data_IF_745834964188
#
_entry.id   IF_745834964188
#
_cell.length_a   1.000
_cell.length_b   1.000
_cell.length_c   1.000
_cell.angle_alpha   90.00
_cell.angle_beta   90.00
_cell.angle_gamma   90.00
#
_symmetry.space_group_name_H-M   'P 1'
#
loop_
_entity.id
_entity.type
_entity.pdbx_description
1 polymer ?
#
# COMPACT_ATOMS: atom_id res chain seq x y z
N UNK A 1 -0.59 10.52 -4.51
CA UNK A 1 -1.59 10.33 -5.60
C UNK A 1 -1.58 9.19 -6.44
N UNK A 2 -0.50 8.22 -6.60
CA UNK A 2 -0.29 7.24 -7.46
C UNK A 2 -0.46 6.05 -6.96
N UNK A 3 -0.34 5.98 -5.46
CA UNK A 3 -0.51 4.90 -4.51
C UNK A 3 -1.91 4.75 -4.23
N UNK A 4 -2.99 5.60 -3.57
CA UNK A 4 -3.83 5.79 -3.82
C UNK A 4 -4.94 4.73 -5.00
N UNK A 5 -4.65 5.41 -5.94
CA UNK A 5 -5.44 4.55 -6.91
C UNK A 5 -5.22 3.18 -7.25
N UNK A 6 -3.90 2.96 -7.21
CA UNK A 6 -3.70 1.63 -7.45
C UNK A 6 -3.90 0.82 -6.05
N UNK A 7 -3.59 1.02 -4.69
CA UNK A 7 -5.16 0.43 -3.83
C UNK A 7 -5.90 0.50 -4.05
N UNK A 8 -6.80 0.87 -4.67
CA UNK A 8 -8.18 1.10 -4.58
C UNK A 8 -8.28 -0.10 -6.20
N UNK A 9 -7.56 0.05 -6.84
CA UNK A 9 -7.62 -1.25 -8.00
C UNK A 9 -7.23 -2.55 -7.41
N UNK A 10 -6.46 -2.25 -6.86
CA UNK A 10 -6.08 -3.70 -6.69
C UNK A 10 -7.22 -4.42 -5.29
N UNK A 11 -7.99 -3.53 -4.55
CA UNK A 11 -8.57 -3.85 -3.55
C UNK A 11 -9.72 -4.90 -4.23
N UNK A 12 -9.94 -3.80 -5.34
CA UNK A 12 -11.45 -4.06 -6.47
C UNK A 12 -10.98 -5.56 -6.73
N UNK A 13 -9.88 -5.79 -7.37
CA UNK A 13 -8.86 -6.95 -8.36
C UNK A 13 -9.17 -8.49 -7.78
N UNK A 14 -8.86 -8.03 -6.14
CA UNK A 14 -8.25 -9.10 -5.07
C UNK A 14 -9.88 -9.41 -4.23
N UNK A 15 -10.88 -8.10 -5.10
CA UNK A 15 -12.05 -8.86 -4.01
C UNK A 15 -11.96 -8.44 -2.60
N UNK A 16 -10.88 -7.47 -1.91
CA UNK A 16 -10.64 -7.31 -0.45
C UNK A 16 -11.25 -6.57 -0.09
N UNK A 17 -11.81 -6.34 1.35
CA UNK A 17 -12.84 -5.26 2.47
C UNK A 17 -11.44 -4.52 2.52
N UNK A 18 -11.88 -2.54 2.77
CA UNK A 18 -11.13 -2.04 3.63
C UNK A 18 -10.52 -2.36 5.06
N UNK A 19 -11.97 -2.91 6.00
CA UNK A 19 -11.95 -3.58 6.86
C UNK A 19 -11.22 -5.03 6.87
N UNK A 20 -10.82 -5.18 5.77
CA UNK A 20 -10.14 -6.50 6.42
C UNK A 20 -8.32 -5.69 5.82
N UNK A 21 -8.18 -5.51 5.42
CA UNK A 21 -7.05 -4.46 5.10
C UNK A 21 -6.84 -3.37 6.76
N UNK A 22 -7.74 -2.92 6.87
CA UNK A 22 -7.57 -2.19 8.18
C UNK A 22 -7.86 -2.70 9.20
N UNK A 23 -8.04 -4.00 9.37
CA UNK A 23 -8.25 -5.07 10.76
C UNK A 23 -6.38 -5.61 10.65
N UNK A 24 -5.93 -5.95 9.52
CA UNK A 24 -4.89 -6.70 9.25
C UNK A 24 -3.64 -5.59 9.33
N UNK A 25 -3.65 -4.15 9.69
CA UNK A 25 -2.66 -2.65 9.96
C UNK A 25 -2.87 -2.46 11.21
N UNK A 26 -4.07 -2.80 11.94
CA UNK A 26 -4.56 -1.95 13.47
C UNK A 26 -4.80 -0.77 13.03
N UNK A 27 -5.53 -0.54 11.91
CA UNK A 27 -6.28 1.09 11.68
C UNK A 27 -7.95 0.50 11.73
N UNK A 28 -8.70 2.00 11.95
CA UNK A 28 -9.85 1.53 11.70
C UNK A 28 -10.00 1.79 10.38
N UNK A 29 -11.09 1.12 10.05
CA UNK A 29 -11.81 1.22 8.35
C UNK A 29 -11.80 2.91 8.09
N UNK A 30 -12.39 4.17 8.49
CA UNK A 30 -12.33 5.15 8.64
C UNK A 30 -11.12 5.40 8.80
N UNK A 31 -10.07 5.39 8.50
CA UNK A 31 -8.92 5.94 9.18
C UNK A 31 -7.90 5.12 7.45
N UNK A 32 -8.48 4.16 7.42
CA UNK A 32 -7.56 3.44 6.11
C UNK A 32 -8.35 4.11 4.82
N UNK A 33 -9.98 4.08 4.85
CA UNK A 33 -10.55 4.80 4.06
C UNK A 33 -9.96 6.38 3.34
N UNK A 34 -9.95 7.37 5.24
CA UNK A 34 -9.34 8.91 4.54
C UNK A 34 -7.98 8.80 4.00
N UNK A 35 -7.20 7.82 4.33
CA UNK A 35 -5.48 7.74 3.73
C UNK A 35 -5.86 7.31 2.28
N UNK A 36 -6.74 5.65 2.21
CA UNK A 36 -6.87 5.61 1.12
C UNK A 36 -7.39 6.45 0.10
N UNK A 37 -8.28 7.77 0.32
CA UNK A 37 -8.87 8.80 -0.52
C UNK A 37 -7.78 9.78 -0.67
N UNK A 38 -6.41 9.96 -0.21
CA UNK A 38 -5.26 10.91 -0.18
C UNK A 38 -5.65 12.16 0.85
N UNK A 39 -6.45 12.19 1.83
CA UNK A 39 -6.88 12.99 2.69
C UNK A 39 -5.54 12.81 3.65
N UNK A 40 -5.10 11.78 3.79
CA UNK A 40 -3.78 11.61 4.73
C UNK A 40 -2.95 10.90 4.35
N UNK A 41 -1.18 11.44 4.62
CA UNK A 41 -0.26 10.24 4.25
C UNK A 41 -0.12 8.97 4.90
N UNK A 42 0.45 8.30 4.59
CA UNK A 42 0.52 6.47 4.83
C UNK A 42 1.77 6.92 5.80
N UNK A 43 1.78 6.45 7.19
CA UNK A 43 2.94 6.34 8.04
C UNK A 43 3.94 4.84 7.43
N UNK A 44 5.50 5.01 7.43
CA UNK A 44 5.89 4.08 6.54
C UNK A 44 5.87 2.30 7.52
N UNK A 45 5.13 2.53 8.89
CA UNK A 45 5.10 1.19 9.56
C UNK A 45 4.14 0.88 8.55
N UNK A 46 2.57 1.68 8.30
CA UNK A 46 1.28 1.36 8.02
C UNK A 46 1.98 0.98 6.40
N UNK A 47 2.68 1.40 5.97
CA UNK A 47 3.15 1.08 4.31
C UNK A 47 3.51 -0.46 4.04
N UNK A 48 4.44 -0.42 5.24
CA UNK A 48 4.80 -1.65 5.83
C UNK A 48 4.10 -3.36 6.12
N UNK A 49 3.12 -2.74 7.16
CA UNK A 49 2.32 -3.55 7.23
C UNK A 49 1.22 -3.69 6.13
N UNK A 50 0.54 -3.20 5.25
CA UNK A 50 -0.20 -2.95 4.12
C UNK A 50 0.61 -4.38 3.01
N UNK A 51 1.82 -3.80 2.88
CA UNK A 51 2.97 -4.32 2.25
C UNK A 51 2.73 -6.02 2.46
N UNK A 52 3.18 -5.91 3.79
CA UNK A 52 3.34 -7.53 4.01
C UNK A 52 1.67 -8.17 4.32
N UNK A 53 0.67 -7.85 4.30
CA UNK A 53 -0.88 -8.30 4.03
C UNK A 53 -1.11 -8.65 2.64
N UNK A 54 -0.53 -7.75 1.81
CA UNK A 54 -1.14 -7.76 0.25
C UNK A 54 -0.08 -8.36 -0.17
N UNK A 55 1.86 -8.51 0.28
CA UNK A 55 2.30 -9.72 -0.34
C UNK A 55 2.02 -10.98 -0.81
N UNK A 56 1.05 -11.91 0.09
CA UNK A 56 0.73 -13.00 -0.57
C UNK A 56 -0.24 -13.21 -2.12
N UNK A 57 -1.26 -11.73 -1.81
CA UNK A 57 -1.91 -11.96 -2.90
C UNK A 57 -1.50 -11.23 -4.50
N UNK A 58 -0.89 -10.27 -4.31
CA UNK A 58 -0.16 -9.38 -5.56
C UNK A 58 1.09 -9.68 -6.14
N UNK A 59 1.97 -10.61 -4.91
CA UNK A 59 3.36 -11.00 -5.20
C UNK A 59 4.01 -9.87 -4.76
N UNK A 60 5.43 -10.02 -4.65
CA UNK A 60 6.64 -9.04 -4.27
C UNK A 60 6.69 -8.11 -5.33
N UNK A 61 5.98 -7.75 -6.66
CA UNK A 61 6.70 -7.23 -7.46
C UNK A 61 5.67 -5.39 -7.20
N UNK A 62 4.26 -6.18 -7.54
CA UNK A 62 3.60 -4.75 -6.92
C UNK A 62 3.51 -3.38 -6.19
N UNK A 63 4.05 -4.33 -4.89
CA UNK A 63 4.30 -3.41 -3.69
C UNK A 63 4.83 -2.51 -3.60
N UNK A 64 6.17 -2.79 -4.37
CA UNK A 64 7.15 -1.32 -4.17
C UNK A 64 7.07 -0.53 -5.72
N UNK A 65 6.23 -1.22 -6.57
CA UNK A 65 5.96 0.00 -7.51
C UNK A 65 4.62 1.40 -7.32
N UNK A 66 3.94 0.02 -6.43
CA UNK A 66 2.92 1.12 -5.55
C UNK A 66 3.09 2.48 -4.88
N UNK A 67 4.36 1.85 -3.75
CA UNK A 67 4.92 2.65 -2.42
C UNK A 67 6.01 3.16 -2.62
N UNK A 68 7.20 2.68 -3.31
CA UNK A 68 7.97 2.71 -3.98
C UNK A 68 8.58 3.26 -5.34
N UNK A 69 8.15 4.64 -5.90
CA UNK A 69 8.50 4.61 -7.23
C UNK A 69 10.03 4.59 -7.49
N UNK A 70 10.24 3.98 -8.45
CA UNK A 70 11.44 3.62 -8.59
C UNK A 70 12.88 4.70 -9.18
N UNK A 71 12.40 5.29 -8.23
CA UNK A 71 13.69 6.93 -8.18
C UNK A 71 14.45 6.42 -7.05
N UNK A 72 14.29 5.51 -6.35
CA UNK A 72 15.14 5.23 -5.14
C UNK A 72 16.22 4.14 -5.61
N UNK A 73 15.63 2.99 -6.52
CA UNK A 73 16.39 2.37 -6.74
C UNK A 73 18.08 2.57 -7.23
N UNK A 74 18.09 3.66 -7.90
CA UNK A 74 19.10 4.20 -8.64
C UNK A 74 20.41 4.95 -7.62
N UNK A 75 20.66 4.70 -5.96
CA UNK A 75 21.27 5.04 -5.24
C UNK A 75 22.03 4.11 -4.50
N UNK A 76 21.92 2.67 -5.04
CA UNK A 76 22.51 1.83 -4.32
C UNK A 76 23.22 0.89 -5.49
N UNK A 77 23.71 1.96 -6.64
CA UNK A 77 24.65 1.02 -7.43
C UNK A 77 25.62 2.54 -7.91
N UNK A 78 26.25 2.57 -7.13
CA UNK A 78 27.55 3.39 -7.24
C UNK A 78 28.47 2.64 -6.57
N UNK A 79 29.13 1.72 -6.89
CA UNK A 79 30.37 0.93 -6.21
C UNK A 79 31.44 1.49 -7.37
#
# INVERSE_FOLDING_TARGET
>A
MAVEKELIALRKDYKISQKQISKAIGLSEEQYRRKELGQYDWRATEMFAIRNYLKPFIGPRSLNDIFYDKTTQNVYKAS
#
